data_IF_866337017478
#
_entry.id   IF_866337017478
#
_cell.length_a   1.000
_cell.length_b   1.000
_cell.length_c   1.000
_cell.angle_alpha   90.00
_cell.angle_beta   90.00
_cell.angle_gamma   90.00
#
_symmetry.space_group_name_H-M   'P 1'
#
loop_
_entity.id
_entity.type
_entity.pdbx_description
1 polymer ?
#
# COMPACT_ATOMS: atom_id res chain seq x y z
N UNK A 1 -22.03 20.75 32.08
CA UNK A 1 -21.99 19.46 31.99
C UNK A 1 -21.09 18.56 32.80
N UNK A 2 -21.63 17.99 33.81
CA UNK A 2 -20.41 16.88 34.80
C UNK A 2 -20.07 15.81 34.03
N UNK A 3 -18.94 15.57 33.78
CA UNK A 3 -18.23 15.08 32.85
C UNK A 3 -17.62 14.04 33.93
N UNK A 4 -17.89 12.78 33.60
CA UNK A 4 -17.17 11.83 34.94
C UNK A 4 -15.67 11.72 35.06
N UNK A 5 -15.17 11.57 36.13
CA UNK A 5 -13.52 11.39 36.17
C UNK A 5 -12.83 9.97 35.58
N UNK A 6 -13.77 9.24 34.77
CA UNK A 6 -12.79 8.48 34.39
C UNK A 6 -14.06 7.86 33.86
N UNK A 7 -13.81 7.12 32.60
CA UNK A 7 -14.59 6.18 31.60
C UNK A 7 -13.70 4.92 31.19
N UNK A 8 -14.51 3.74 30.76
CA UNK A 8 -14.32 3.03 29.49
C UNK A 8 -15.00 3.34 28.33
N UNK A 9 -14.03 3.45 26.68
CA UNK A 9 -14.42 3.65 25.89
C UNK A 9 -14.37 2.01 24.91
N UNK A 10 -14.49 1.71 23.85
CA UNK A 10 -14.57 0.70 23.13
C UNK A 10 -14.36 1.51 21.60
N UNK A 11 -13.14 1.35 20.88
CA UNK A 11 -13.60 0.92 19.35
C UNK A 11 -13.65 0.14 18.61
N UNK A 12 -15.05 0.15 17.48
CA UNK A 12 -15.65 -0.78 17.22
C UNK A 12 -15.63 -0.44 16.05
N UNK A 13 -15.47 -1.58 14.97
CA UNK A 13 -15.57 -1.89 13.88
C UNK A 13 -17.26 -1.32 12.87
N UNK A 14 -17.09 -0.77 12.45
CA UNK A 14 -18.70 -0.56 11.89
C UNK A 14 -18.71 -1.37 10.09
N UNK A 15 -18.07 -2.07 9.80
CA UNK A 15 -18.14 -2.62 8.55
C UNK A 15 -16.95 -3.56 8.51
N UNK A 16 -16.60 -4.73 7.81
CA UNK A 16 -15.46 -5.80 7.93
C UNK A 16 -14.28 -4.82 7.33
N UNK A 17 -12.77 -4.89 7.86
CA UNK A 17 -11.89 -3.98 7.54
C UNK A 17 -10.47 -5.18 7.75
N UNK A 18 -9.58 -4.63 7.42
CA UNK A 18 -8.12 -5.03 7.87
C UNK A 18 -7.37 -3.89 8.80
N UNK A 19 -7.01 -4.30 9.86
CA UNK A 19 -6.98 -3.42 10.57
C UNK A 19 -5.38 -2.73 11.08
N UNK A 20 -5.00 -1.68 10.31
CA UNK A 20 -3.93 -0.70 10.38
C UNK A 20 -3.89 0.34 11.12
N UNK A 21 -2.86 0.81 11.93
CA UNK A 21 -2.46 1.93 12.79
C UNK A 21 -2.67 2.05 14.17
N UNK A 22 -2.71 0.53 15.06
CA UNK A 22 -3.28 0.84 15.96
C UNK A 22 -2.18 1.65 16.97
N UNK A 23 -0.83 1.58 17.20
CA UNK A 23 0.20 2.58 17.97
C UNK A 23 -0.08 3.87 17.56
N UNK A 24 -0.15 4.18 16.25
CA UNK A 24 -0.98 5.47 16.28
C UNK A 24 -2.12 6.28 16.71
N UNK A 25 -2.62 5.45 16.99
CA UNK A 25 -3.93 5.52 17.85
C UNK A 25 -3.25 5.61 19.37
N UNK A 26 -3.14 4.77 20.03
CA UNK A 26 -2.31 4.69 21.34
C UNK A 26 -1.77 6.02 21.88
N UNK A 27 -0.64 6.31 20.50
CA UNK A 27 0.32 7.43 20.92
C UNK A 27 -0.64 8.68 20.90
N UNK A 28 -1.76 8.84 20.37
CA UNK A 28 -2.73 9.98 19.95
C UNK A 28 -3.49 9.78 21.81
N UNK A 29 -4.04 9.15 22.28
CA UNK A 29 -4.54 8.88 23.48
C UNK A 29 -3.48 9.02 24.51
N UNK A 30 -2.27 8.48 24.63
CA UNK A 30 -1.20 8.89 24.96
C UNK A 30 -0.33 9.80 25.66
N UNK A 31 -0.32 10.48 24.32
CA UNK A 31 0.24 12.41 24.24
C UNK A 31 -0.61 12.94 25.25
N UNK A 32 -1.97 13.01 25.13
CA UNK A 32 -3.39 13.71 25.40
C UNK A 32 -3.14 13.79 27.09
N UNK A 33 -3.03 11.90 27.36
CA UNK A 33 -2.93 11.65 29.10
C UNK A 33 -1.86 10.54 29.38
N UNK A 34 -0.94 10.17 30.17
CA UNK A 34 -0.74 9.07 30.16
C UNK A 34 -1.43 7.94 31.01
N UNK A 35 -2.42 8.70 31.90
CA UNK A 35 -3.02 8.08 32.76
C UNK A 35 -4.07 7.06 31.75
N UNK A 36 -3.89 6.80 30.34
CA UNK A 36 -5.18 6.02 29.63
C UNK A 36 -4.15 4.68 29.62
N UNK A 37 -4.99 3.73 30.10
CA UNK A 37 -4.91 2.50 29.72
C UNK A 37 -5.79 1.79 28.41
N UNK A 38 -5.08 0.93 27.98
CA UNK A 38 -5.50 0.56 27.04
C UNK A 38 -5.26 -1.41 26.54
N UNK A 39 -6.14 -1.64 25.91
CA UNK A 39 -6.39 -3.07 25.96
C UNK A 39 -6.75 -3.41 24.09
N UNK A 40 -5.62 -3.89 23.45
CA UNK A 40 -5.56 -4.11 22.33
C UNK A 40 -6.65 -5.97 21.83
N UNK A 41 -7.55 -5.90 20.90
CA UNK A 41 -8.15 -6.28 20.80
C UNK A 41 -7.95 -7.18 18.88
N UNK A 42 -8.02 -6.62 18.41
CA UNK A 42 -7.36 -6.72 16.81
C UNK A 42 -6.10 -5.57 16.58
N UNK A 43 -5.32 -6.96 16.02
CA UNK A 43 -3.27 -6.10 15.58
C UNK A 43 -3.64 -5.51 14.51
N UNK A 44 -2.35 -5.02 14.08
CA UNK A 44 -2.49 -4.75 12.60
C UNK A 44 -2.11 -5.53 12.03
N UNK A 45 -2.90 -5.43 10.76
CA UNK A 45 -3.13 -6.74 9.86
C UNK A 45 -3.87 -8.12 9.93
N UNK A 46 -4.26 -7.89 11.43
CA UNK A 46 -5.66 -8.79 11.36
C UNK A 46 -6.78 -8.50 10.81
N UNK A 47 -7.66 -9.27 10.33
CA UNK A 47 -9.20 -8.83 9.91
C UNK A 47 -9.98 -8.44 11.72
N UNK A 48 -11.03 -7.56 11.14
CA UNK A 48 -11.76 -7.48 12.20
C UNK A 48 -13.32 -6.91 11.77
N UNK A 49 -14.28 -8.00 12.09
CA UNK A 49 -15.53 -8.05 11.41
C UNK A 49 -16.85 -6.65 12.07
N UNK A 50 -17.85 -6.88 11.80
CA UNK A 50 -18.39 -5.85 11.80
C UNK A 50 -19.22 -5.94 13.58
N UNK A 51 -19.18 -4.88 13.91
CA UNK A 51 -19.33 -4.99 15.19
C UNK A 51 -18.10 -5.57 16.38
N UNK A 52 -16.94 -5.61 15.76
CA UNK A 52 -15.71 -6.42 16.48
C UNK A 52 -15.14 -5.10 17.59
N UNK A 53 -14.88 -5.15 18.93
CA UNK A 53 -14.61 -4.33 19.39
C UNK A 53 -12.33 -4.75 18.70
N UNK A 54 -12.10 -3.43 18.65
CA UNK A 54 -10.63 -3.44 17.95
C UNK A 54 -9.83 -2.69 19.18
N UNK A 55 -9.95 -1.96 19.92
CA UNK A 55 -9.48 -1.38 21.11
C UNK A 55 -10.28 -1.11 22.45
N UNK A 56 -10.17 -1.56 23.65
CA UNK A 56 -10.74 -0.93 24.84
C UNK A 56 -9.82 0.14 25.62
N UNK A 57 -9.96 1.14 26.04
CA UNK A 57 -9.86 2.52 26.48
C UNK A 57 -10.14 2.66 27.96
N UNK A 58 -9.71 3.31 28.89
CA UNK A 58 -9.59 3.32 30.04
C UNK A 58 -9.00 4.28 30.64
N UNK A 59 -9.68 5.48 30.97
CA UNK A 59 -8.95 6.85 31.39
C UNK A 59 -9.96 7.80 31.70
N UNK A 60 -9.20 9.05 32.23
CA UNK A 60 -10.16 10.58 31.97
C UNK A 60 -11.14 10.78 30.82
N UNK A 61 -12.36 10.91 31.20
CA UNK A 61 -13.26 10.91 30.18
C UNK A 61 -12.64 12.04 29.36
N UNK A 62 -12.52 13.39 29.59
CA UNK A 62 -11.93 14.58 28.94
C UNK A 62 -11.14 14.29 28.02
N UNK A 63 -9.96 13.79 28.23
CA UNK A 63 -8.83 12.91 27.94
C UNK A 63 -8.89 12.00 26.61
N UNK A 64 -10.27 10.96 26.56
CA UNK A 64 -10.50 10.29 25.84
C UNK A 64 -11.24 10.80 24.83
N UNK A 65 -12.04 11.75 24.88
CA UNK A 65 -13.31 12.50 24.10
C UNK A 65 -11.63 13.44 23.10
N UNK A 66 -10.84 14.02 24.25
CA UNK A 66 -9.68 14.92 23.29
C UNK A 66 -9.15 14.35 22.47
N UNK A 67 -8.59 12.81 22.52
CA UNK A 67 -7.90 12.73 21.52
C UNK A 67 -8.44 11.70 20.26
N UNK A 68 -10.31 11.21 20.47
CA UNK A 68 -11.02 10.54 19.88
C UNK A 68 -10.85 11.01 18.23
N UNK A 69 -10.96 12.04 17.92
CA UNK A 69 -10.87 11.95 16.72
C UNK A 69 -9.47 12.45 15.73
N UNK A 70 -8.77 12.24 16.65
CA UNK A 70 -7.21 12.27 15.86
C UNK A 70 -7.26 10.83 15.63
N UNK A 71 -7.03 10.02 16.98
CA UNK A 71 -6.99 8.33 17.10
C UNK A 71 -7.82 7.87 15.83
N UNK A 72 -9.16 8.35 15.42
CA UNK A 72 -10.11 8.06 14.93
C UNK A 72 -9.90 7.72 13.40
N UNK A 73 -9.25 9.21 12.96
CA UNK A 73 -8.62 9.40 11.84
C UNK A 73 -7.36 8.89 11.40
N UNK A 74 -6.57 8.26 12.13
CA UNK A 74 -5.27 7.52 11.63
C UNK A 74 -5.76 5.85 11.48
N UNK A 75 -6.42 4.86 12.57
CA UNK A 75 -6.87 3.74 11.75
C UNK A 75 -7.81 3.53 11.09
N UNK A 76 -9.03 4.85 11.22
CA UNK A 76 -9.91 5.00 10.00
C UNK A 76 -9.29 4.89 8.74
N UNK A 77 -8.31 5.96 7.98
CA UNK A 77 -7.46 6.24 6.82
C UNK A 77 -6.63 5.03 6.41
N UNK A 78 -5.52 4.44 7.88
CA UNK A 78 -4.96 2.95 7.50
C UNK A 78 -5.46 1.90 6.87
N UNK A 79 -6.49 1.65 7.89
CA UNK A 79 -7.53 0.38 8.15
C UNK A 79 -8.26 0.38 6.43
N UNK A 80 -8.32 1.32 6.17
CA UNK A 80 -8.68 1.49 4.43
C UNK A 80 -7.53 1.22 3.60
N UNK A 81 -6.49 1.50 3.55
CA UNK A 81 -5.67 1.22 2.66
C UNK A 81 -5.01 0.52 2.83
N UNK A 82 -4.91 -0.58 3.92
CA UNK A 82 -4.84 -2.01 4.25
C UNK A 82 -6.02 -2.97 4.03
N UNK A 83 -7.55 -2.66 3.69
CA UNK A 83 -8.72 -3.41 3.72
C UNK A 83 -8.16 -3.00 1.97
N UNK A 84 -8.76 -2.29 1.37
CA UNK A 84 -8.57 -2.03 -0.22
C UNK A 84 -7.28 -3.12 -0.51
N UNK A 85 -6.36 -2.96 0.16
CA UNK A 85 -4.73 -3.76 -0.46
C UNK A 85 -5.41 -5.38 -0.19
N UNK A 86 -5.73 -5.59 0.82
CA UNK A 86 -6.18 -7.05 1.16
C UNK A 86 -7.01 -8.08 -0.35
N UNK A 87 -8.41 -6.98 -0.31
CA UNK A 87 -9.00 -7.18 -1.64
C UNK A 87 -8.27 -7.38 -3.16
N UNK A 88 -7.45 -6.40 -3.12
CA UNK A 88 -6.88 -6.83 -4.03
C UNK A 88 -5.76 -8.01 -4.15
N UNK A 89 -5.11 -8.50 -2.94
CA UNK A 89 -4.07 -9.59 -2.97
C UNK A 89 -5.55 -10.74 -3.14
N UNK A 90 -6.24 -10.62 -2.62
CA UNK A 90 -7.66 -12.05 -2.89
C UNK A 90 -7.73 -11.94 -3.87
N UNK A 91 -7.76 -11.17 -4.97
CA UNK A 91 -8.11 -11.44 -6.10
C UNK A 91 -7.40 -12.24 -7.12
N UNK A 92 -5.98 -11.67 -6.74
CA UNK A 92 -4.95 -12.63 -7.70
C UNK A 92 -4.39 -13.61 -6.47
N UNK A 93 -5.23 -14.39 -5.59
CA UNK A 93 -4.42 -15.55 -5.17
C UNK A 93 -4.67 -17.01 -6.36
N UNK A 94 -3.70 -18.16 -5.81
CA UNK A 94 -3.75 -18.91 -6.35
C UNK A 94 -2.68 -18.37 -7.49
N UNK A 95 -2.43 -17.43 -7.61
CA UNK A 95 -1.15 -17.01 -8.62
C UNK A 95 0.17 -16.69 -8.07
N UNK A 96 1.45 -16.34 -9.05
CA UNK A 96 2.16 -15.95 -7.98
C UNK A 96 2.64 -14.62 -8.12
N UNK A 97 1.95 -14.02 -8.23
CA UNK A 97 1.60 -12.04 -8.42
C UNK A 97 1.80 -11.68 -6.93
N UNK A 98 2.49 -10.32 -7.00
CA UNK A 98 2.74 -9.87 -5.83
C UNK A 98 1.90 -8.12 -6.29
N UNK A 99 1.17 -7.82 -5.67
CA UNK A 99 0.57 -6.73 -5.74
C UNK A 99 1.59 -5.42 -5.16
N UNK A 100 1.82 -4.57 -5.55
CA UNK A 100 2.54 -3.67 -5.05
C UNK A 100 1.85 -2.21 -5.18
N UNK A 101 2.17 -1.27 -4.11
CA UNK A 101 2.39 0.35 -4.41
C UNK A 101 2.99 0.78 -5.04
N UNK A 102 2.57 2.01 -4.78
CA UNK A 102 3.63 3.18 -5.85
C UNK A 102 3.73 4.22 -4.67
N UNK A 103 4.41 5.30 -5.65
CA UNK A 103 4.88 6.71 -4.76
C UNK A 103 3.85 8.01 -4.65
N UNK A 104 2.71 7.59 -5.31
CA UNK A 104 1.45 7.95 -5.77
C UNK A 104 1.03 8.26 -3.67
N UNK A 105 1.34 8.86 -2.83
CA UNK A 105 1.06 8.95 -1.94
C UNK A 105 0.88 10.08 -1.40
N UNK A 106 -0.53 10.30 0.09
CA UNK A 106 -0.26 11.52 0.25
C UNK A 106 0.91 12.11 0.96
N UNK A 107 0.89 13.52 0.52
CA UNK A 107 2.18 14.07 1.11
C UNK A 107 2.29 14.46 2.51
N UNK A 108 3.43 14.05 3.13
CA UNK A 108 3.63 13.91 4.33
C UNK A 108 3.71 12.00 4.82
N UNK A 109 2.69 11.56 4.19
CA UNK A 109 1.34 10.33 4.74
C UNK A 109 2.44 8.77 3.91
N UNK A 110 3.41 9.38 3.70
CA UNK A 110 4.10 7.61 2.54
C UNK A 110 4.36 6.45 2.94
N UNK A 111 5.23 7.01 4.05
CA UNK A 111 5.44 6.02 5.10
C UNK A 111 4.64 5.02 5.91
N UNK A 112 3.46 5.61 6.23
CA UNK A 112 2.31 5.21 6.92
C UNK A 112 1.49 4.43 6.01
N UNK A 113 0.84 4.83 4.86
CA UNK A 113 0.51 4.25 3.96
C UNK A 113 0.92 3.15 3.22
N UNK A 114 2.71 3.03 3.19
CA UNK A 114 3.14 1.82 2.63
C UNK A 114 3.29 0.79 4.08
N UNK A 115 3.20 1.26 5.06
CA UNK A 115 2.99 0.22 6.37
C UNK A 115 1.39 -0.45 6.40
N UNK A 116 0.36 0.71 5.79
CA UNK A 116 -1.12 -0.28 5.78
C UNK A 116 -1.26 -0.79 4.49
N UNK A 117 -0.34 -1.00 3.59
CA UNK A 117 -0.58 -1.84 2.22
C UNK A 117 0.46 -3.19 2.32
N UNK A 118 1.54 -3.12 3.57
CA UNK A 118 1.71 -4.28 4.17
C UNK A 118 0.85 -5.03 5.13
N UNK A 119 0.28 -4.24 6.05
CA UNK A 119 -0.75 -4.71 6.42
C UNK A 119 -2.06 -5.30 5.87
N UNK A 120 -2.32 -5.10 4.79
CA UNK A 120 -2.88 -5.82 3.76
C UNK A 120 -2.90 -6.87 3.40
N UNK A 121 -1.16 -7.50 3.27
CA UNK A 121 -0.88 -8.49 2.83
C UNK A 121 -0.47 -7.97 1.01
N UNK A 122 -0.22 -6.95 0.95
CA UNK A 122 0.80 -5.93 -0.23
C UNK A 122 1.78 -5.79 0.12
N UNK A 123 3.01 -5.72 -0.96
CA UNK A 123 4.33 -5.66 -0.92
C UNK A 123 4.90 -4.12 -1.26
N UNK A 124 5.71 -3.54 -1.07
CA UNK A 124 6.22 -1.88 -1.01
C UNK A 124 7.03 -1.81 -2.09
N UNK A 125 6.60 -1.02 -3.06
CA UNK A 125 7.79 -0.66 -4.47
C UNK A 125 8.64 0.29 -3.18
N UNK A 126 9.37 0.77 -3.85
CA UNK A 126 10.37 1.73 -3.62
C UNK A 126 9.63 2.58 -3.16
N UNK A 127 10.35 3.39 -2.13
CA UNK A 127 10.07 4.28 -0.84
C UNK A 127 10.84 5.70 -1.75
N UNK A 128 11.81 5.65 -2.07
CA UNK A 128 11.95 7.48 -2.93
C UNK A 128 12.79 7.12 -4.08
N UNK A 129 13.88 7.85 -4.06
CA UNK A 129 14.84 7.85 -5.32
C UNK A 129 15.83 7.75 -5.33
N UNK A 130 16.15 6.42 -3.89
CA UNK A 130 17.47 6.18 -3.49
C UNK A 130 17.63 4.78 -3.29
N UNK A 131 16.57 4.15 -3.28
CA UNK A 131 16.47 2.59 -2.59
C UNK A 131 16.16 2.00 -4.16
N UNK A 132 15.72 2.76 -5.41
CA UNK A 132 15.80 1.85 -6.76
C UNK A 132 15.86 3.00 -7.77
N UNK A 133 16.93 2.33 -8.67
CA UNK A 133 16.70 3.38 -10.15
C UNK A 133 15.52 2.87 -10.83
N UNK A 134 14.90 3.90 -11.09
CA UNK A 134 13.66 4.33 -12.74
C UNK A 134 13.81 4.81 -13.50
N UNK A 135 13.99 4.09 -14.62
CA UNK A 135 14.19 5.11 -15.82
C UNK A 135 12.35 4.67 -16.60
N UNK A 136 12.30 6.27 -16.68
CA UNK A 136 10.96 6.78 -17.51
C UNK A 136 11.04 7.07 -18.69
N UNK A 137 9.90 7.06 -19.47
CA UNK A 137 10.04 7.58 -20.68
C UNK A 137 10.68 9.30 -21.41
N UNK A 138 10.69 9.94 -20.11
CA UNK A 138 11.71 11.45 -19.71
C UNK A 138 13.09 11.42 -19.51
N UNK A 139 13.52 9.94 -19.15
CA UNK A 139 15.11 10.00 -19.16
C UNK A 139 15.60 9.31 -20.59
N UNK A 140 14.06 8.55 -21.01
CA UNK A 140 14.99 7.87 -22.30
C UNK A 140 15.00 8.97 -23.21
N UNK A 141 14.02 10.00 -23.47
CA UNK A 141 14.09 11.25 -24.44
C UNK A 141 15.12 11.91 -24.27
N UNK A 142 15.75 12.09 -23.05
CA UNK A 142 17.00 13.24 -22.70
C UNK A 142 18.28 12.31 -23.60
N UNK A 143 18.32 11.06 -24.01
CA UNK A 143 19.00 9.72 -24.51
C UNK A 143 18.55 9.37 -25.86
N UNK A 144 17.90 10.25 -26.52
CA UNK A 144 17.41 10.09 -28.02
C UNK A 144 16.70 8.58 -28.30
N UNK A 145 15.62 8.43 -26.84
CA UNK A 145 15.49 6.71 -27.17
C UNK A 145 16.00 5.61 -26.55
N UNK A 146 17.20 6.02 -26.03
CA UNK A 146 18.39 4.51 -25.92
C UNK A 146 17.86 4.21 -24.86
N UNK A 147 17.45 2.73 -24.84
CA UNK A 147 17.24 2.00 -23.17
C UNK A 147 18.67 1.09 -22.97
N UNK A 148 19.27 0.71 -23.83
CA UNK A 148 20.71 -0.39 -23.10
C UNK A 148 21.60 1.06 -22.73
N UNK A 149 21.81 2.72 -23.40
CA UNK A 149 22.69 3.55 -22.85
C UNK A 149 22.37 3.98 -21.79
N UNK A 150 20.77 3.88 -21.31
CA UNK A 150 20.37 4.58 -20.62
C UNK A 150 20.55 3.63 -18.65
N UNK A 151 20.17 2.24 -19.26
CA UNK A 151 20.43 0.90 -17.95
C UNK A 151 22.02 0.90 -17.81
N UNK A 152 22.92 0.96 -18.71
CA UNK A 152 24.24 1.01 -18.75
C UNK A 152 24.88 1.96 -17.60
N UNK A 153 24.04 3.41 -18.02
CA UNK A 153 24.61 4.18 -17.06
C UNK A 153 24.40 4.10 -15.70
N UNK A 154 22.86 3.86 -15.69
CA UNK A 154 22.29 3.43 -14.41
C UNK A 154 23.16 2.83 -13.51
N UNK A 155 23.73 1.54 -14.14
CA UNK A 155 24.05 0.09 -13.30
C UNK A 155 25.78 0.27 -13.29
N UNK A 156 26.92 1.36 -14.18
CA UNK A 156 28.02 2.38 -13.95
C UNK A 156 27.57 2.99 -12.42
N UNK A 157 26.63 3.74 -12.41
CA UNK A 157 26.54 5.03 -11.32
C UNK A 157 25.97 4.70 -10.30
N UNK A 158 25.35 3.33 -10.22
CA UNK A 158 24.32 2.79 -9.08
C UNK A 158 24.81 1.14 -9.13
N UNK A 159 25.84 0.31 -8.76
CA UNK A 159 25.78 -0.68 -9.10
C UNK A 159 25.01 -2.01 -7.85
N UNK A 160 24.97 -1.03 -7.22
CA UNK A 160 24.44 -1.96 -5.55
C UNK A 160 22.89 -1.78 -5.71
N UNK A 161 22.09 -1.08 -7.10
CA UNK A 161 20.92 -0.80 -6.88
C UNK A 161 19.75 -1.61 -7.85
N UNK A 162 19.08 -2.08 -7.88
CA UNK A 162 18.07 -2.44 -8.83
C UNK A 162 17.75 -1.52 -9.98
N UNK A 163 17.61 -1.95 -11.55
CA UNK A 163 17.01 -0.93 -12.26
C UNK A 163 15.88 -1.90 -12.96
N UNK A 164 15.07 -0.41 -12.53
CA UNK A 164 13.52 -1.05 -13.15
C UNK A 164 13.73 0.05 -14.74
N UNK A 165 13.33 -0.16 -15.52
CA UNK A 165 13.01 0.31 -17.05
C UNK A 165 11.60 0.14 -17.55
N UNK A 166 10.87 1.09 -17.24
CA UNK A 166 9.40 1.68 -18.01
C UNK A 166 9.66 1.73 -19.17
N UNK A 167 8.50 0.77 -19.88
CA UNK A 167 8.14 0.05 -21.31
C UNK A 167 6.79 0.34 -21.86
N UNK A 168 6.69 1.33 -22.99
CA UNK A 168 4.92 1.43 -23.26
C UNK A 168 4.73 0.59 -24.27
N UNK A 169 5.89 -0.18 -25.44
CA UNK A 169 5.69 -1.15 -26.38
C UNK A 169 6.97 -2.28 -26.27
N UNK A 170 6.72 -3.32 -26.77
CA UNK A 170 7.10 -4.92 -26.42
C UNK A 170 8.41 -4.61 -26.90
N UNK A 171 8.64 -3.63 -28.21
CA UNK A 171 9.49 -3.78 -28.66
C UNK A 171 11.18 -2.73 -27.53
N UNK A 172 10.26 -2.11 -26.97
CA UNK A 172 11.12 -1.14 -25.77
C UNK A 172 11.13 -2.35 -24.00
N UNK A 173 10.77 -3.57 -24.15
CA UNK A 173 10.36 -4.11 -22.85
C UNK A 173 11.63 -5.33 -23.37
N UNK A 174 12.23 -5.79 -24.98
CA UNK A 174 12.78 -6.32 -25.22
C UNK A 174 13.91 -5.96 -25.07
N UNK A 175 13.83 -4.43 -25.19
CA UNK A 175 15.48 -3.79 -25.66
C UNK A 175 16.09 -3.70 -23.96
N UNK A 176 14.56 -3.40 -22.94
CA UNK A 176 15.40 -3.58 -21.32
C UNK A 176 15.44 -4.65 -20.50
N UNK A 177 15.20 -5.77 -21.31
CA UNK A 177 15.64 -7.29 -21.04
C UNK A 177 16.89 -7.38 -21.52
N UNK A 178 16.98 -7.31 -22.77
CA UNK A 178 18.28 -7.44 -23.51
C UNK A 178 19.73 -6.66 -22.86
N UNK A 179 19.33 -5.33 -22.84
CA UNK A 179 20.36 -4.40 -21.58
C UNK A 179 20.47 -4.84 -20.10
N UNK A 180 19.51 -5.85 -19.90
CA UNK A 180 19.90 -6.30 -18.44
C UNK A 180 19.62 -5.92 -17.32
N UNK A 181 18.04 -4.69 -17.30
CA UNK A 181 17.38 -4.13 -16.28
C UNK A 181 16.71 -5.40 -15.68
N UNK A 182 16.63 -4.97 -13.96
CA UNK A 182 16.60 -5.64 -13.15
C UNK A 182 14.45 -6.03 -13.26
N UNK A 183 13.87 -5.02 -13.43
CA UNK A 183 12.51 -5.06 -13.49
C UNK A 183 12.09 -4.58 -14.91
N UNK A 184 10.92 -5.04 -15.54
CA UNK A 184 10.59 -4.07 -16.46
C UNK A 184 9.14 -4.21 -16.02
N UNK A 185 8.78 -2.64 -16.00
CA UNK A 185 7.48 -2.23 -15.61
C UNK A 185 6.73 -1.96 -17.19
N UNK A 186 5.22 -2.81 -17.30
CA UNK A 186 5.03 -2.90 -18.60
C UNK A 186 3.68 -1.62 -18.51
N UNK A 187 3.71 -0.67 -19.36
CA UNK A 187 3.21 0.26 -18.63
C UNK A 187 1.70 0.43 -19.43
N UNK A 188 0.20 0.25 -19.16
CA UNK A 188 -1.15 0.52 -20.10
C UNK A 188 -0.92 -0.59 -20.86
N UNK A 189 -0.18 -1.51 -21.05
CA UNK A 189 -0.28 -2.79 -21.84
C UNK A 189 -1.44 -3.65 -21.46
N UNK A 190 -2.24 -3.95 -22.80
CA UNK A 190 -3.06 -4.88 -22.69
C UNK A 190 -2.96 -6.42 -22.36
N UNK A 191 -3.70 -7.41 -21.55
CA UNK A 191 -3.33 -8.49 -21.55
C UNK A 191 -2.65 -9.27 -22.38
N UNK A 192 -3.09 -9.35 -23.66
CA UNK A 192 -2.64 -10.05 -24.72
C UNK A 192 -1.40 -9.29 -25.04
N UNK A 193 -0.58 -8.03 -24.79
CA UNK A 193 0.20 -7.56 -25.31
C UNK A 193 1.38 -7.99 -23.94
N UNK A 194 0.55 -7.96 -22.20
CA UNK A 194 1.58 -8.01 -21.31
C UNK A 194 1.84 -9.70 -21.37
N UNK A 195 0.86 -10.78 -21.98
CA UNK A 195 1.86 -12.16 -22.31
C UNK A 195 2.73 -12.00 -23.19
N UNK A 196 2.49 -11.37 -24.45
CA UNK A 196 3.55 -11.35 -25.42
C UNK A 196 4.89 -11.10 -24.94
N UNK A 197 4.68 -9.93 -24.07
CA UNK A 197 5.90 -9.06 -23.33
C UNK A 197 6.79 -10.31 -22.43
N UNK A 198 5.44 -10.96 -21.65
CA UNK A 198 6.22 -11.71 -21.03
C UNK A 198 6.95 -12.97 -21.44
N UNK A 199 6.68 -13.23 -22.45
CA UNK A 199 6.78 -14.93 -23.18
C UNK A 199 8.25 -14.31 -23.69
N UNK A 200 8.05 -12.91 -24.32
CA UNK A 200 9.77 -12.23 -24.96
C UNK A 200 10.94 -12.26 -24.19
N UNK A 201 10.53 -11.70 -22.82
CA UNK A 201 11.56 -11.40 -21.51
C UNK A 201 11.86 -12.56 -21.16
N UNK A 202 11.12 -13.80 -21.11
CA UNK A 202 11.86 -15.07 -20.86
C UNK A 202 12.60 -15.07 -19.50
N UNK A 203 11.91 -14.77 -18.57
CA UNK A 203 12.61 -14.58 -16.97
C UNK A 203 14.16 -14.02 -16.86
N UNK A 204 14.54 -13.05 -17.96
CA UNK A 204 15.50 -12.67 -18.12
C UNK A 204 15.50 -11.47 -16.98
N UNK A 205 14.71 -10.67 -16.72
CA UNK A 205 13.87 -9.77 -15.79
C UNK A 205 12.65 -10.25 -15.06
N UNK A 206 12.66 -9.41 -14.25
CA UNK A 206 10.87 -9.51 -13.71
C UNK A 206 10.06 -8.76 -14.02
N UNK A 207 8.71 -8.82 -14.47
CA UNK A 207 7.71 -8.02 -15.19
C UNK A 207 6.41 -7.25 -13.85
N UNK A 208 6.60 -6.20 -14.08
CA UNK A 208 5.61 -5.49 -13.35
C UNK A 208 4.78 -5.02 -14.64
N UNK A 209 3.21 -5.01 -14.50
CA UNK A 209 2.11 -4.54 -15.04
C UNK A 209 1.74 -3.20 -14.02
N UNK A 210 1.74 -2.31 -14.76
CA UNK A 210 1.11 -0.75 -14.46
C UNK A 210 0.06 0.10 -15.17
N UNK A 211 -0.93 0.86 -14.83
CA UNK A 211 -2.00 1.95 -15.59
C UNK A 211 -3.46 1.05 -15.63
N UNK A 212 -4.03 1.74 -14.64
CA UNK A 212 -5.55 1.70 -14.80
C UNK A 212 -6.52 0.42 -14.00
N UNK A 213 -5.38 -0.17 -13.17
CA UNK A 213 -5.54 -1.50 -12.55
C UNK A 213 -6.69 -1.32 -11.33
N UNK A 214 -7.99 -2.18 -11.84
CA UNK A 214 -9.16 -1.68 -10.77
C UNK A 214 -8.94 -3.32 -9.95
N UNK A 215 -10.32 -3.56 -8.81
CA UNK A 215 -10.14 -5.01 -8.55
C UNK A 215 -11.01 -5.80 -9.93
N UNK A 216 -11.68 -5.42 -10.50
CA UNK A 216 -12.37 -6.24 -11.58
C UNK A 216 -10.99 -6.46 -13.00
N UNK A 217 -10.44 -6.04 -13.13
CA UNK A 217 -9.10 -6.27 -13.97
C UNK A 217 -7.74 -6.95 -13.51
N UNK A 218 -7.94 -6.90 -12.14
CA UNK A 218 -6.61 -7.21 -11.69
C UNK A 218 -6.33 -8.84 -11.76
N UNK A 219 -7.20 -9.92 -11.77
CA UNK A 219 -7.15 -10.94 -12.13
C UNK A 219 -6.45 -11.24 -13.35
N UNK A 220 -7.41 -11.15 -14.57
CA UNK A 220 -6.89 -10.87 -15.43
C UNK A 220 -5.51 -10.63 -15.81
N UNK A 221 -5.25 -9.40 -15.59
CA UNK A 221 -3.70 -9.61 -15.52
C UNK A 221 -2.82 -10.42 -14.99
N UNK A 222 -3.16 -10.85 -13.63
CA UNK A 222 -2.23 -11.55 -12.99
C UNK A 222 -2.16 -12.67 -13.49
N UNK A 223 -3.21 -13.45 -14.60
CA UNK A 223 -3.24 -14.65 -15.40
C UNK A 223 -2.56 -14.38 -16.67
N UNK A 224 -1.74 -13.33 -17.01
CA UNK A 224 -0.64 -12.80 -17.73
C UNK A 224 0.76 -13.56 -17.21
N UNK A 225 0.98 -13.98 -16.15
CA UNK A 225 2.08 -14.26 -15.87
C UNK A 225 3.18 -13.35 -15.59
N UNK A 226 2.61 -11.91 -15.24
CA UNK A 226 3.65 -10.90 -15.23
C UNK A 226 4.52 -11.49 -13.46
N UNK A 227 5.30 -10.75 -12.91
CA UNK A 227 5.50 -11.18 -11.46
C UNK A 227 4.81 -9.70 -10.50
N UNK A 228 4.76 -8.81 -10.75
CA UNK A 228 3.82 -8.04 -10.34
C UNK A 228 2.99 -7.21 -10.59
N UNK A 229 2.11 -6.61 -9.98
CA UNK A 229 1.02 -5.75 -10.29
C UNK A 229 1.01 -4.22 -9.84
N UNK A 230 1.34 -3.05 -10.40
CA UNK A 230 1.14 -1.75 -9.17
C UNK A 230 0.10 -1.05 -9.55
N UNK A 231 -0.18 -0.66 -8.06
CA UNK A 231 -1.98 -0.29 -8.43
C UNK A 231 -1.89 1.07 -7.25
N UNK A 232 -1.63 2.75 -7.83
CA UNK A 232 -1.57 4.02 -7.50
C UNK A 232 -2.68 3.44 -6.29
N UNK A 233 -4.16 3.05 -6.78
CA UNK A 233 -5.33 3.92 -5.86
C UNK A 233 -5.36 2.93 -4.45
N UNK A 234 -4.20 1.76 -4.10
CA UNK A 234 -4.15 1.66 -2.78
C UNK A 234 -3.64 2.95 -1.68
N UNK A 235 -3.05 3.55 -1.98
CA UNK A 235 -2.66 4.91 -2.00
C UNK A 235 -3.25 6.35 -2.22
N UNK A 236 -3.59 6.10 -3.29
CA UNK A 236 -4.31 7.90 -3.33
C UNK A 236 -5.33 7.98 -3.49
N UNK A 237 -6.10 6.42 -3.32
CA UNK A 237 -7.87 6.41 -3.71
C UNK A 237 -8.31 5.48 -2.73
N UNK A 238 -7.75 4.93 -1.91
CA UNK A 238 -7.94 4.30 -0.58
C UNK A 238 -9.64 5.18 0.39
N UNK A 239 -10.59 4.18 -0.22
CA UNK A 239 -11.62 5.00 0.83
C UNK A 239 -11.24 4.90 2.44
N UNK A 240 -11.96 5.21 3.11
CA UNK A 240 -11.53 5.55 5.03
C UNK A 240 -12.56 4.11 5.44
N UNK A 241 -12.34 3.38 6.35
CA UNK A 241 -13.16 2.23 6.61
C UNK A 241 -13.93 3.40 8.13
N UNK A 242 -15.17 2.73 8.01
CA UNK A 242 -16.18 3.15 9.51
C UNK A 242 -15.76 2.40 10.65
N UNK A 243 -15.11 3.74 11.61
CA UNK A 243 -14.61 3.04 13.08
C UNK A 243 -15.42 3.94 13.68
N UNK A 244 -15.76 3.67 15.20
CA UNK A 244 -16.82 4.43 16.31
C UNK A 244 -15.66 4.33 16.87
N UNK A 245 -15.92 5.25 18.17
CA UNK A 245 -15.35 5.28 20.07
C UNK A 245 -16.66 5.08 20.63
N UNK A 246 -17.24 4.31 21.26
CA UNK A 246 -18.33 4.11 22.15
C UNK A 246 -17.74 4.06 23.57
N UNK A 247 -18.74 4.77 23.89
CA UNK A 247 -18.32 4.85 25.60
C UNK A 247 -19.29 3.99 26.04
N UNK A 248 -18.81 3.34 27.31
CA UNK A 248 -19.84 2.58 28.06
C UNK A 248 -21.07 2.74 28.39
N UNK A 249 -22.16 2.66 27.98
CA UNK A 249 -23.42 3.12 28.86
C UNK A 249 -23.48 3.22 30.61
N UNK A 250 -23.39 4.30 30.61
CA UNK A 250 -23.95 4.48 32.65
C UNK A 250 -24.87 3.54 33.02
N UNK A 251 -24.58 2.58 33.97
CA UNK A 251 -25.42 1.54 34.26
C UNK A 251 -25.75 2.35 35.69
#
# INVERSE_FOLDING_TARGET
MCIRDSSTAVMIAREPLVMAGVDLALASFQEVDERIDFGIEVRDGQDGDFYQPLLRLQGPTRALLTAERTALNFVQRLSGVATLTAQFVQQVAGTDVQILDTRKTTPGWRALEKYAVACGGGTNHRIGLYDQVMIKDNHLAALEGNMAEAIQRARENYPDLKIEAEADTIEQAQAAAEAGADIILLDNMSCDELRQAVGLIEGRAKTEASGGVTLETVREIAETGVDYISVGALTHSAPSVDIALDFDQLS
#
